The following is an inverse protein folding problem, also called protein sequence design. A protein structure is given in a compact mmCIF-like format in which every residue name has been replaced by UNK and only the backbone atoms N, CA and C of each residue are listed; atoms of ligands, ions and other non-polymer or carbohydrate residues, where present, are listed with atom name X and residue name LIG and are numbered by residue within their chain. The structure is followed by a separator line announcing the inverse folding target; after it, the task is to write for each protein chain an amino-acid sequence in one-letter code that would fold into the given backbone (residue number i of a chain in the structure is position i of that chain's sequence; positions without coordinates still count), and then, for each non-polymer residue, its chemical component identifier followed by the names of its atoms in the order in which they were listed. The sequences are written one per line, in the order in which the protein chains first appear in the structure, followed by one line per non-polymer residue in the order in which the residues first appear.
data_IF_807003177131
#
_entry.id   IF_807003177131
#
_cell.length_a   1.000
_cell.length_b   1.000
_cell.length_c   1.000
_cell.angle_alpha   90.00
_cell.angle_beta   90.00
_cell.angle_gamma   90.00
#
_symmetry.space_group_name_H-M   'P 1'
#
loop_
_entity.id
_entity.type
_entity.pdbx_description
1 polymer ?
#
# COMPACT_ATOMS: atom_id res chain seq x y z
N UNK A 1 -5.29 -5.82 1.70
CA UNK A 1 -5.60 -4.36 1.76
C UNK A 1 -6.70 -4.25 0.43
N UNK A 2 -7.86 -3.21 0.26
CA UNK A 2 -8.79 -3.18 -0.85
C UNK A 2 -9.49 -4.77 -1.17
N UNK A 3 -9.64 -5.81 -0.31
CA UNK A 3 -10.34 -6.97 -0.77
C UNK A 3 -9.21 -8.40 -1.23
N UNK A 4 -7.66 -7.78 -1.17
CA UNK A 4 -6.92 -8.28 -1.68
C UNK A 4 -5.37 -8.93 -1.04
N UNK A 5 -5.85 -9.68 -0.15
CA UNK A 5 -4.63 -10.37 0.72
C UNK A 5 -3.31 -10.66 -0.06
N UNK A 6 -1.95 -10.01 -0.13
CA UNK A 6 -1.45 -9.80 -0.79
C UNK A 6 -0.34 -11.61 -0.50
N UNK A 7 0.18 -12.46 -1.84
CA UNK A 7 0.96 -13.13 -1.18
C UNK A 7 2.66 -12.89 -2.43
N UNK A 8 3.34 -12.99 -1.81
CA UNK A 8 5.17 -13.00 -2.47
C UNK A 8 4.56 -14.14 -4.04
N UNK A 9 5.58 -13.47 -4.26
CA UNK A 9 5.61 -14.36 -5.47
C UNK A 9 6.59 -15.79 -5.13
N UNK A 10 6.27 -16.52 -5.61
CA UNK A 10 7.18 -17.96 -5.76
C UNK A 10 8.72 -18.24 -6.51
N UNK A 11 8.16 -18.00 -8.11
CA UNK A 11 8.78 -18.54 -8.79
C UNK A 11 9.95 -17.50 -9.35
N UNK A 12 9.67 -15.99 -8.81
CA UNK A 12 10.91 -14.41 -9.26
C UNK A 12 10.43 -13.68 -8.43
N UNK A 13 11.76 -12.84 -8.09
CA UNK A 13 11.20 -11.10 -7.67
C UNK A 13 10.45 -10.85 -8.68
N UNK A 14 9.73 -9.81 -7.46
CA UNK A 14 9.01 -8.83 -8.97
C UNK A 14 9.47 -7.58 -9.70
N UNK A 15 10.50 -7.25 -8.71
CA UNK A 15 11.94 -6.48 -9.24
C UNK A 15 12.35 -7.06 -10.19
N UNK A 16 12.63 -8.16 -10.04
CA UNK A 16 13.53 -8.86 -11.29
C UNK A 16 12.61 -8.69 -12.77
N UNK A 17 10.89 -9.62 -11.96
CA UNK A 17 10.58 -9.69 -13.28
C UNK A 17 10.15 -8.50 -13.69
N UNK A 18 10.04 -7.37 -13.13
CA UNK A 18 9.93 -5.59 -13.65
C UNK A 18 10.98 -5.40 -14.63
N UNK A 19 12.09 -5.47 -14.12
CA UNK A 19 13.48 -5.27 -14.70
C UNK A 19 13.66 -5.76 -16.36
N UNK A 20 13.09 -7.68 -16.50
CA UNK A 20 13.35 -8.01 -17.50
C UNK A 20 11.83 -8.04 -18.16
N UNK A 21 11.41 -7.48 -17.97
CA UNK A 21 9.58 -7.47 -18.59
C UNK A 21 8.90 -8.56 -18.48
N UNK A 22 9.46 -9.67 -17.57
CA UNK A 22 8.84 -11.06 -17.65
C UNK A 22 7.45 -10.87 -16.90
N UNK A 23 6.21 -11.08 -17.78
CA UNK A 23 4.72 -11.36 -17.49
C UNK A 23 4.48 -12.94 -16.61
N UNK A 24 3.35 -12.51 -16.18
CA UNK A 24 2.79 -13.87 -15.27
C UNK A 24 2.78 -14.09 -13.57
N UNK A 25 4.15 -12.70 -13.36
CA UNK A 25 4.44 -13.16 -11.85
C UNK A 25 3.49 -11.97 -10.82
N UNK A 26 3.03 -10.70 -11.39
CA UNK A 26 2.02 -10.26 -10.64
C UNK A 26 1.40 -9.39 -11.66
N UNK A 27 0.33 -9.07 -11.28
CA UNK A 27 -0.55 -8.25 -11.98
C UNK A 27 -0.92 -6.79 -11.58
N UNK A 28 -1.79 -5.92 -12.46
CA UNK A 28 -0.97 -4.16 -12.26
C UNK A 28 -2.21 -3.73 -11.83
N UNK A 29 -3.41 -4.20 -11.84
CA UNK A 29 -4.62 -4.04 -11.34
C UNK A 29 -5.21 -4.06 -9.62
N UNK A 30 -4.11 -3.53 -9.20
CA UNK A 30 -4.60 -3.37 -7.97
C UNK A 30 -5.90 -2.18 -7.18
N UNK A 31 -6.52 -2.14 -6.74
CA UNK A 31 -7.85 -1.36 -7.52
C UNK A 31 -8.17 -0.38 -6.14
N UNK A 32 -8.23 0.57 -6.29
CA UNK A 32 -8.45 2.12 -5.67
C UNK A 32 -9.10 2.64 -4.98
N UNK A 33 -10.09 1.26 -4.74
CA UNK A 33 -11.26 1.90 -4.00
C UNK A 33 -11.73 -0.16 -3.65
N UNK A 34 -11.61 -0.47 -2.50
CA UNK A 34 -12.38 -1.52 -2.24
C UNK A 34 -13.65 -1.73 -2.71
N UNK A 35 -13.53 -2.92 -3.27
CA UNK A 35 -14.90 -3.56 -3.67
C UNK A 35 -16.27 -3.46 -3.33
N UNK A 36 -16.42 -3.79 -1.80
CA UNK A 36 -17.59 -2.89 -0.97
C UNK A 36 -17.55 -2.26 0.24
N UNK A 37 -17.69 -1.10 -0.15
CA UNK A 37 -18.42 -0.16 0.64
C UNK A 37 -18.92 -0.69 2.13
N UNK A 38 -18.81 -0.55 3.35
CA UNK A 38 -19.47 -0.83 4.59
C UNK A 38 -19.20 0.72 5.33
N UNK A 39 -19.87 0.13 6.70
CA UNK A 39 -19.03 1.12 7.88
C UNK A 39 -18.15 -0.11 8.56
N UNK A 40 -16.95 0.66 8.02
CA UNK A 40 -15.67 0.28 8.30
C UNK A 40 -15.43 -0.01 9.92
N UNK A 41 -15.70 1.17 10.77
CA UNK A 41 -15.95 1.44 12.24
C UNK A 41 -16.88 0.35 13.32
N UNK A 42 -17.76 -0.05 12.50
CA UNK A 42 -18.91 -0.79 13.21
C UNK A 42 -18.00 -2.06 13.12
N UNK A 43 -18.48 -1.85 15.09
CA UNK A 43 -17.93 -3.30 15.61
C UNK A 43 -18.90 -4.71 15.18
N UNK A 44 -20.34 -4.47 14.85
CA UNK A 44 -21.09 -5.30 14.56
C UNK A 44 -20.27 -6.08 13.15
N UNK A 45 -19.89 -5.47 12.55
CA UNK A 45 -18.95 -6.42 11.50
C UNK A 45 -17.57 -7.24 12.02
N UNK A 46 -17.02 -7.50 13.17
CA UNK A 46 -16.42 -7.89 14.16
C UNK A 46 -15.58 -9.51 12.79
N UNK A 47 -16.99 -10.12 12.69
CA UNK A 47 -17.01 -11.45 12.33
C UNK A 47 -17.91 -11.40 11.66
N UNK A 48 -18.07 -10.67 10.80
CA UNK A 48 -18.94 -10.64 9.67
C UNK A 48 -18.61 -11.46 7.93
N UNK A 49 -19.20 -12.90 8.45
CA UNK A 49 -18.93 -13.48 7.08
C UNK A 49 -18.88 -13.05 5.66
N UNK A 50 -19.87 -12.31 5.43
CA UNK A 50 -19.72 -11.78 3.82
C UNK A 50 -18.56 -10.79 3.50
N UNK A 51 -17.93 -10.07 4.10
CA UNK A 51 -16.91 -9.55 4.34
C UNK A 51 -15.42 -9.42 5.36
N UNK A 52 -15.48 -10.94 5.76
CA UNK A 52 -14.48 -11.21 6.59
C UNK A 52 -12.92 -11.59 5.79
N UNK A 53 -13.51 -12.17 4.64
CA UNK A 53 -12.73 -13.28 3.65
C UNK A 53 -12.23 -12.12 2.90
N UNK A 54 -10.76 -12.10 2.58
CA UNK A 54 -10.50 -12.00 1.25
C UNK A 54 -9.62 -13.12 0.28
N UNK A 55 -9.50 -12.53 -1.36
CA UNK A 55 -8.75 -12.96 -2.15
C UNK A 55 -7.58 -13.22 -2.24
N UNK A 56 -6.60 -14.28 -1.84
CA UNK A 56 -5.25 -14.08 -2.22
C UNK A 56 -4.51 -13.55 -3.40
N UNK A 57 -4.08 -13.01 -3.95
CA UNK A 57 -3.36 -12.41 -4.88
C UNK A 57 -1.84 -11.88 -4.90
N UNK A 58 -1.27 -11.66 -5.96
CA UNK A 58 0.27 -10.94 -5.89
C UNK A 58 -0.20 -9.92 -7.10
N UNK A 59 -1.20 -8.84 -7.00
CA UNK A 59 -1.52 -7.92 -7.79
C UNK A 59 -0.99 -6.57 -6.80
N UNK A 60 -0.59 -5.78 -7.50
CA UNK A 60 0.72 -4.52 -7.03
C UNK A 60 -0.37 -3.12 -8.40
N UNK A 61 0.03 -1.84 -7.37
CA UNK A 61 -0.28 -0.50 -8.46
C UNK A 61 0.41 -0.12 -9.14
N UNK A 62 0.16 -0.06 -10.46
CA UNK A 62 1.90 0.69 -11.11
C UNK A 62 1.43 2.38 -11.24
N UNK A 63 2.58 2.52 -11.33
CA UNK A 63 3.19 4.46 -10.78
C UNK A 63 3.43 4.80 -12.31
N UNK A 64 3.35 6.05 -12.50
CA UNK A 64 4.12 7.00 -13.46
C UNK A 64 5.15 7.14 -12.80
N UNK A 65 6.19 7.38 -13.30
CA UNK A 65 7.26 7.75 -12.95
C UNK A 65 7.07 9.53 -12.38
N UNK A 66 7.51 9.82 -11.45
CA UNK A 66 7.23 11.29 -10.55
C UNK A 66 6.01 11.61 -10.42
N UNK A 67 5.15 11.06 -10.60
CA UNK A 67 3.45 11.22 -9.88
C UNK A 67 3.49 11.34 -8.42
N UNK A 68 2.64 12.41 -7.94
CA UNK A 68 2.13 12.70 -7.26
C UNK A 68 1.09 11.38 -6.43
N UNK A 69 1.37 11.34 -5.54
CA UNK A 69 0.26 9.55 -5.01
C UNK A 69 0.11 10.25 -3.85
N UNK A 70 -1.69 10.13 -3.82
CA UNK A 70 -1.98 10.23 -2.48
C UNK A 70 -3.15 8.98 -1.93
N UNK A 71 -2.67 8.47 -0.40
CA UNK A 71 -3.16 7.01 -0.23
C UNK A 71 -3.92 7.55 1.32
N UNK A 72 -5.12 7.60 0.92
CA UNK A 72 -6.10 7.04 2.09
C UNK A 72 -5.88 5.67 2.75
N UNK A 73 -5.54 5.81 3.81
CA UNK A 73 -5.59 4.39 4.79
C UNK A 73 -6.84 3.98 5.62
N UNK A 74 -7.67 3.12 5.54
CA UNK A 74 -9.08 3.16 6.36
C UNK A 74 -8.60 1.74 7.23
N UNK A 75 -8.72 2.04 8.76
CA UNK A 75 -8.85 0.83 9.10
C UNK A 75 -10.51 0.09 9.18
N UNK A 76 -10.42 -1.23 9.60
CA UNK A 76 -11.56 -1.69 9.68
C UNK A 76 -11.65 -2.37 10.89
N UNK A 77 -12.67 -2.78 11.67
CA UNK A 77 -13.06 -3.49 12.60
C UNK A 77 -13.36 -4.77 12.39
N UNK A 78 -12.92 -5.21 11.24
CA UNK A 78 -13.05 -6.95 11.19
C UNK A 78 -11.53 -7.20 12.17
N UNK A 79 -12.20 -8.68 12.39
CA UNK A 79 -11.33 -9.74 13.52
C UNK A 79 -10.84 -9.30 14.64
N UNK A 80 -10.51 -7.88 14.99
CA UNK A 80 -10.00 -7.21 16.40
C UNK A 80 -9.80 -5.74 16.28
N UNK A 81 -9.51 -5.27 17.33
CA UNK A 81 -9.75 -3.53 17.69
C UNK A 81 -7.87 -3.70 17.81
N UNK A 82 -6.86 -3.21 16.45
CA UNK A 82 -6.05 -3.03 16.27
C UNK A 82 -5.39 -1.64 15.83
N UNK A 83 -4.50 -1.13 15.70
CA UNK A 83 -3.61 -0.22 15.26
C UNK A 83 -2.96 -1.14 14.33
N UNK A 84 -2.60 -0.49 12.77
CA UNK A 84 -1.85 -1.14 11.97
C UNK A 84 -0.48 0.40 11.58
N UNK A 85 0.72 -0.41 11.93
CA UNK A 85 2.02 0.92 11.51
C UNK A 85 1.93 0.15 9.85
N UNK A 86 1.64 1.02 9.21
CA UNK A 86 2.02 0.71 7.41
C UNK A 86 3.40 1.50 7.13
N UNK A 87 4.18 0.64 6.51
CA UNK A 87 5.44 1.00 5.87
C UNK A 87 5.15 0.99 4.91
N UNK A 88 6.11 2.04 3.83
CA UNK A 88 6.23 2.32 2.75
C UNK A 88 7.74 2.18 2.08
N UNK A 89 8.09 1.20 1.68
CA UNK A 89 9.41 0.89 1.24
C UNK A 89 10.01 1.98 -0.14
N UNK A 90 11.39 2.52 0.06
CA UNK A 90 11.88 2.64 -1.14
C UNK A 90 11.52 4.67 -0.86
N UNK A 91 10.37 5.10 -0.13
CA UNK A 91 10.09 6.64 0.20
C UNK A 91 9.99 6.66 1.26
N UNK A 92 9.83 8.06 1.68
CA UNK A 92 9.14 8.49 3.12
C UNK A 92 7.73 9.20 2.10
N UNK A 93 6.84 9.68 2.95
CA UNK A 93 6.15 10.44 2.95
C UNK A 93 5.23 11.31 3.92
N UNK A 94 4.94 12.82 3.17
CA UNK A 94 4.00 13.67 4.27
C UNK A 94 3.01 13.12 4.93
N UNK A 95 2.75 12.78 6.10
CA UNK A 95 1.38 12.96 6.84
C UNK A 95 0.29 14.06 6.54
N UNK A 96 -0.78 13.96 6.02
CA UNK A 96 -1.61 14.93 5.68
C UNK A 96 -2.61 15.17 7.07
N UNK A 97 -3.18 14.03 7.71
CA UNK A 97 -3.68 14.09 8.60
C UNK A 97 -4.18 12.49 9.00
N UNK A 98 -4.76 12.30 10.02
CA UNK A 98 -5.24 11.06 10.68
C UNK A 98 -6.37 11.69 11.25
N UNK A 99 -7.76 10.49 11.47
CA UNK A 99 -8.54 10.32 12.06
C UNK A 99 -9.61 9.52 12.42
N UNK A 100 -10.52 9.45 13.36
CA UNK A 100 -11.27 8.02 13.27
C UNK A 100 -12.69 7.82 13.00
N UNK A 101 -13.03 7.21 12.66
CA UNK A 101 -14.49 6.85 12.05
C UNK A 101 -14.16 6.72 10.42
N UNK A 102 -15.13 6.44 9.56
CA UNK A 102 -15.00 6.23 7.76
C UNK A 102 -14.59 7.49 7.78
N UNK A 103 -13.17 7.49 6.97
CA UNK A 103 -12.60 8.61 6.39
C UNK A 103 -14.02 9.25 5.32
N UNK A 104 -14.52 10.64 5.55
CA UNK A 104 -14.73 11.31 4.36
C UNK A 104 -14.51 12.09 4.01
N UNK A 105 -14.14 12.37 1.99
CA UNK A 105 -13.03 13.03 1.86
C UNK A 105 -13.93 14.83 1.61
N UNK A 106 -15.21 15.06 1.97
CA UNK A 106 -16.03 16.24 1.56
C UNK A 106 -15.75 16.89 2.91
N UNK A 107 -15.18 16.35 3.95
CA UNK A 107 -15.42 16.97 5.55
C UNK A 107 -13.69 16.92 5.69
N UNK A 108 -13.38 15.82 5.26
CA UNK A 108 -12.19 15.37 6.23
C UNK A 108 -10.92 16.03 5.39
N UNK A 109 -10.57 15.90 4.32
CA UNK A 109 -9.80 16.99 3.14
C UNK A 109 -9.49 18.17 4.11
N UNK A 110 -10.19 18.96 4.49
CA UNK A 110 -9.88 20.19 4.87
C UNK A 110 -9.25 20.20 6.26
N UNK A 111 -9.39 19.18 7.23
CA UNK A 111 -8.25 18.52 8.27
C UNK A 111 -6.64 18.27 7.50
N UNK A 112 -5.89 18.23 6.11
CA UNK A 112 -5.26 18.15 5.75
C UNK A 112 -4.29 19.32 6.01
N UNK A 113 -2.68 19.22 6.95
CA UNK A 113 -1.69 19.73 7.06
C UNK A 113 -0.97 19.57 5.48
N UNK A 114 -1.31 20.57 4.99
CA UNK A 114 -0.67 21.10 3.94
C UNK A 114 0.58 21.87 3.88
N UNK A 115 0.63 22.35 5.33
CA UNK A 115 1.77 23.56 5.41
C UNK A 115 2.74 22.71 7.15
N UNK A 116 4.10 22.21 6.26
CA UNK A 116 5.11 21.58 7.03
C UNK A 116 4.19 20.22 7.46
N UNK A 117 3.68 19.23 6.90
CA UNK A 117 3.28 18.04 7.36
C UNK A 117 4.85 17.27 7.53
N UNK A 118 4.61 16.14 9.00
CA UNK A 118 5.70 15.19 9.37
C UNK A 118 5.64 14.32 7.82
N UNK A 119 7.24 13.99 8.06
CA UNK A 119 7.82 13.18 6.90
C UNK A 119 8.09 11.94 7.65
N UNK A 120 7.55 10.98 7.26
CA UNK A 120 7.79 9.72 7.81
C UNK A 120 7.58 8.37 7.01
N UNK A 121 8.49 7.06 6.76
CA UNK A 121 8.38 6.06 6.34
C UNK A 121 7.50 5.26 6.78
N UNK A 122 6.64 5.39 7.53
CA UNK A 122 5.99 4.56 8.64
C UNK A 122 5.09 5.09 9.32
N UNK A 123 3.78 4.87 9.39
CA UNK A 123 2.15 5.48 9.92
C UNK A 123 1.48 4.70 10.58
N UNK A 124 1.13 5.07 12.50
CA UNK A 124 0.31 4.31 12.32
C UNK A 124 -1.39 4.44 12.11
N UNK A 125 -1.94 3.69 11.25
CA UNK A 125 -3.43 3.91 11.28
C UNK A 125 -4.29 3.67 12.27
N UNK A 126 -5.07 4.56 12.75
CA UNK A 126 -6.01 4.43 13.88
C UNK A 126 -6.57 3.34 13.89
N UNK A 127 -7.22 2.71 15.75
CA UNK A 127 -8.30 1.77 15.36
C UNK A 127 -9.59 2.50 15.39
N UNK A 128 -9.71 1.49 14.34
CA UNK A 128 -11.21 2.45 13.91
C UNK A 128 -11.54 3.83 13.04
N UNK A 129 -10.24 4.09 12.26
CA UNK A 129 -10.11 5.28 12.20
C UNK A 129 -9.18 4.92 10.68
N UNK A 130 -8.55 6.33 10.47
CA UNK A 130 -7.73 6.69 8.82
C UNK A 130 -6.33 7.50 9.35
N UNK A 131 -5.91 7.13 8.11
CA UNK A 131 -4.49 8.64 7.73
C UNK A 131 -4.71 8.44 5.99
N UNK A 132 -4.18 9.86 5.64
CA UNK A 132 -3.50 10.23 4.97
C UNK A 132 -2.34 10.97 4.24
N UNK A 133 -1.81 10.34 3.47
CA UNK A 133 -0.31 10.39 3.26
C UNK A 133 0.17 10.22 1.68
N UNK A 134 1.13 11.08 1.37
CA UNK A 134 1.24 11.79 0.17
C UNK A 134 2.92 11.90 0.06
N UNK A 135 3.07 10.97 -1.43
CA UNK A 135 4.34 10.81 -1.73
C UNK A 135 4.70 11.03 -3.29
N UNK A 136 5.83 11.28 -3.67
CA UNK A 136 6.56 11.56 -4.89
C UNK A 136 7.13 10.34 -5.48
N UNK A 137 6.65 9.89 -6.80
CA UNK A 137 6.84 8.37 -6.96
C UNK A 137 8.13 8.35 -8.20
N UNK A 138 9.14 9.00 -7.49
CA UNK A 138 10.48 9.54 -8.11
C UNK A 138 11.11 8.25 -7.75
N UNK A 139 11.15 7.19 -6.88
CA UNK A 139 12.13 6.45 -7.24
C UNK A 139 12.00 4.94 -7.71
N UNK A 140 12.03 4.15 -9.08
CA UNK A 140 11.98 3.58 -9.90
C UNK A 140 12.13 2.05 -9.43
N UNK A 141 11.30 1.54 -9.81
CA UNK A 141 11.77 0.14 -8.71
C UNK A 141 9.95 -0.74 -8.60
N UNK A 142 10.11 -1.86 -7.59
CA UNK A 142 8.93 -2.18 -7.16
C UNK A 142 9.32 -2.39 -5.52
N UNK A 143 8.18 -1.50 -4.88
CA UNK A 143 8.58 -1.02 -3.43
C UNK A 143 7.31 -1.52 -2.58
N UNK A 144 7.59 -2.46 -1.65
CA UNK A 144 6.24 -2.93 -0.35
C UNK A 144 5.93 -2.32 0.42
N UNK A 145 4.56 -2.14 0.32
CA UNK A 145 3.70 -1.52 1.60
C UNK A 145 2.98 -1.95 2.34
N UNK A 146 3.01 -2.43 3.46
CA UNK A 146 2.73 -3.51 4.70
C UNK A 146 2.61 -2.63 6.28
N UNK A 147 2.02 -3.72 6.57
CA UNK A 147 1.64 -3.74 8.16
C UNK A 147 3.55 -4.37 8.72
N UNK A 148 3.77 -3.33 9.86
CA UNK A 148 4.86 -3.82 10.54
C UNK A 148 4.66 -4.20 11.57
N UNK A 149 3.81 -4.69 11.64
CA UNK A 149 3.58 -6.23 12.53
C UNK A 149 3.35 -7.46 11.69
N UNK A 150 4.55 -8.30 12.33
CA UNK A 150 5.00 -9.48 11.72
C UNK A 150 4.12 -10.54 11.50
N UNK A 151 2.96 -10.55 12.12
CA UNK A 151 1.94 -11.58 12.33
C UNK A 151 1.03 -11.35 11.14
N UNK A 152 0.91 -10.02 10.54
CA UNK A 152 -0.11 -9.63 9.26
C UNK A 152 0.95 -9.97 7.99
N UNK A 153 1.76 -9.60 7.87
CA UNK A 153 2.90 -9.63 7.01
C UNK A 153 2.28 -10.54 5.97
N UNK A 154 2.68 -12.01 6.51
CA UNK A 154 2.13 -13.67 6.11
C UNK A 154 0.28 -13.86 5.86
N UNK A 155 -0.22 -13.30 6.64
CA UNK A 155 -1.81 -13.01 5.93
C UNK A 155 -2.20 -12.14 5.12
N UNK A 156 -1.19 -11.26 4.75
CA UNK A 156 -1.23 -10.63 3.35
C UNK A 156 -1.86 -9.08 3.63
N UNK A 157 -1.65 -8.38 4.77
CA UNK A 157 -1.71 -6.98 5.09
C UNK A 157 -0.67 -6.28 4.14
N UNK A 158 -0.60 -6.17 3.42
CA UNK A 158 0.49 -5.86 2.21
C UNK A 158 -0.08 -5.31 1.03
N UNK A 159 1.09 -4.61 0.15
CA UNK A 159 0.57 -4.53 -1.10
C UNK A 159 2.21 -4.04 -1.69
N UNK A 160 2.41 -3.71 -3.24
CA UNK A 160 3.38 -2.90 -3.79
C UNK A 160 2.99 -2.18 -4.66
N UNK A 161 3.71 -1.13 -4.84
CA UNK A 161 3.81 -0.20 -5.77
C UNK A 161 5.21 -0.29 -7.02
N UNK A 162 4.79 -0.39 -8.10
CA UNK A 162 5.72 -0.80 -9.20
C UNK A 162 5.64 0.92 -9.82
N UNK A 163 6.77 1.59 -9.71
CA UNK A 163 7.21 2.70 -10.40
C UNK A 163 7.86 2.64 -11.64
N UNK A 164 7.72 3.29 -12.52
CA UNK A 164 7.94 3.07 -14.23
C UNK A 164 9.21 3.95 -14.17
N UNK A 165 10.00 3.47 -15.10
CA UNK A 165 11.09 4.33 -15.26
C UNK A 165 11.13 5.73 -16.14
N UNK A 166 11.89 6.57 -15.71
CA UNK A 166 11.66 7.81 -15.62
C UNK A 166 12.76 8.00 -16.95
N UNK A 167 12.68 9.24 -17.70
CA UNK A 167 13.30 9.82 -18.91
C UNK A 167 14.62 9.28 -19.46
N UNK A 168 15.31 9.71 -18.22
CA UNK A 168 16.91 9.56 -18.39
C UNK A 168 17.31 8.36 -17.29
N UNK A 169 18.79 8.38 -18.44
CA UNK A 169 19.46 7.01 -17.30
C UNK A 169 19.10 7.00 -16.05
N UNK A 170 19.47 8.18 -15.47
CA UNK A 170 19.62 8.22 -13.41
C UNK A 170 18.29 8.37 -13.19
N UNK A 171 17.13 7.75 -13.82
CA UNK A 171 15.58 7.64 -13.82
C UNK A 171 15.47 6.73 -14.28
N UNK A 172 16.40 5.37 -14.14
CA UNK A 172 16.28 4.12 -14.72
C UNK A 172 16.61 2.99 -13.15
N UNK A 173 15.67 2.33 -13.33
CA UNK A 173 16.42 0.96 -12.70
C UNK A 173 17.32 0.42 -12.92
N UNK A 174 18.75 0.30 -12.12
CA UNK A 174 19.93 -0.41 -12.73
C UNK A 174 19.71 -1.10 -12.80
N UNK A 175 20.71 -2.02 -13.26
CA UNK A 175 20.69 -3.72 -13.46
C UNK A 175 21.39 -3.86 -12.11
N UNK A 176 20.51 -5.30 -11.70
CA UNK A 176 20.56 -5.86 -10.38
C UNK A 176 22.57 -6.55 -10.06
N UNK A 177 22.95 -6.42 -9.47
CA UNK A 177 24.22 -6.65 -8.99
C UNK A 177 24.49 -8.20 -9.40
N UNK A 178 25.64 -8.58 -9.84
CA UNK A 178 25.99 -9.80 -10.44
C UNK A 178 25.47 -10.83 -9.47
N UNK A 179 25.73 -9.97 -8.45
CA UNK A 179 26.31 -11.71 -7.14
C UNK A 179 24.46 -11.66 -6.29
N UNK A 180 23.31 -10.93 -6.82
CA UNK A 180 21.78 -11.20 -7.00
C UNK A 180 21.51 -12.66 -6.57
N UNK A 181 21.20 -13.37 -5.04
CA UNK A 181 20.18 -14.53 -5.45
C UNK A 181 19.54 -14.98 -6.07
N UNK A 182 19.70 -16.12 -6.68
CA UNK A 182 18.88 -16.90 -7.87
C UNK A 182 17.51 -16.76 -6.90
N UNK A 183 16.27 -16.71 -7.39
CA UNK A 183 15.06 -17.59 -6.59
C UNK A 183 15.24 -19.24 -7.35
#
# INVERSE_FOLDING_TARGET
MNNASFQLPTKMSMLEAFFNNVKGIYTTDFPNQPPLKFDYTNPNNSFNPSIIMTTKSTTVKKLKYNATVEIVMQNTALIGVENHPIHLHGFNFHVLAQGFGNYNPTIDKKKFNLFNPQERNTIAVPVGGWAVVRFRANNPGVWLMHCHLDVHLPWGLATAFVVENGPTPSTKLPPPPQYLPKC
#
